data_IF_866610202628
#
_entry.id   IF_866610202628
#
_cell.length_a   1.000
_cell.length_b   1.000
_cell.length_c   1.000
_cell.angle_alpha   90.00
_cell.angle_beta   90.00
_cell.angle_gamma   90.00
#
_symmetry.space_group_name_H-M   'P 1'
#
loop_
_entity.id
_entity.type
_entity.pdbx_description
1 polymer ?
#
# COMPACT_ATOMS: atom_id res chain seq x y z
N UNK A 1 4.18 15.32 -9.76
CA UNK A 1 2.79 14.95 -9.55
C UNK A 1 2.67 14.32 -8.05
N UNK A 2 1.27 14.53 -7.95
CA UNK A 2 1.18 14.12 -6.12
C UNK A 2 0.30 12.69 -6.37
N UNK A 3 0.91 12.09 -5.20
CA UNK A 3 0.77 10.34 -5.13
C UNK A 3 -0.64 10.48 -4.87
N UNK A 4 -1.97 10.31 -5.52
CA UNK A 4 -3.20 9.77 -4.80
C UNK A 4 -2.88 8.80 -3.75
N UNK A 5 -2.23 8.41 -2.95
CA UNK A 5 -2.80 7.60 -1.97
C UNK A 5 -2.08 7.92 -0.47
N UNK A 6 -1.02 9.04 -0.79
CA UNK A 6 -0.41 9.46 0.62
C UNK A 6 -0.02 11.03 0.43
N UNK A 7 -0.48 11.42 -0.78
CA UNK A 7 -0.31 13.10 -0.94
C UNK A 7 1.44 13.69 -1.09
N UNK A 8 2.12 12.65 -1.50
CA UNK A 8 3.41 12.70 -1.43
C UNK A 8 3.77 13.46 -2.69
N UNK A 9 4.47 14.94 -2.65
CA UNK A 9 4.98 15.03 -4.08
C UNK A 9 6.28 14.29 -4.95
N UNK A 10 5.93 13.70 -6.00
CA UNK A 10 6.87 13.33 -6.56
C UNK A 10 7.44 13.49 -7.82
N UNK A 11 8.76 13.53 -8.51
CA UNK A 11 8.65 13.83 -9.86
C UNK A 11 7.95 13.22 -10.61
N UNK A 12 7.81 14.14 -12.32
CA UNK A 12 6.88 14.08 -13.45
C UNK A 12 7.52 12.56 -13.97
N UNK A 13 8.15 11.91 -13.69
CA UNK A 13 8.96 10.66 -14.36
C UNK A 13 8.93 9.68 -13.67
N UNK A 14 8.60 9.98 -12.17
CA UNK A 14 8.80 8.54 -11.05
C UNK A 14 7.30 7.95 -11.47
N UNK A 15 8.31 6.30 -11.64
CA UNK A 15 7.04 5.51 -11.47
C UNK A 15 6.40 4.80 -10.25
N UNK A 16 7.29 4.99 -9.30
CA UNK A 16 6.29 4.69 -7.79
C UNK A 16 6.87 5.94 -6.98
N UNK A 17 5.90 6.12 -5.89
CA UNK A 17 6.42 6.83 -5.06
C UNK A 17 7.17 6.10 -4.21
N UNK A 18 8.14 7.45 -3.94
CA UNK A 18 9.35 7.72 -3.00
C UNK A 18 8.93 7.49 -1.33
N UNK A 19 7.70 7.71 -1.30
CA UNK A 19 7.08 8.00 0.74
C UNK A 19 6.99 6.16 0.83
N UNK A 20 5.40 6.09 -0.05
CA UNK A 20 4.02 4.72 0.24
C UNK A 20 4.45 3.72 -1.06
N UNK A 21 5.81 3.82 -1.73
CA UNK A 21 5.92 2.70 -2.74
C UNK A 21 4.95 2.39 -3.95
N UNK A 22 3.82 2.63 -4.07
CA UNK A 22 3.06 2.86 -4.83
C UNK A 22 3.12 3.02 -5.96
N UNK A 23 2.50 2.43 -7.07
CA UNK A 23 2.84 2.99 -8.59
C UNK A 23 2.15 4.83 -8.66
N UNK A 24 2.17 5.32 -9.80
CA UNK A 24 2.24 7.01 -9.53
C UNK A 24 1.82 6.67 -11.37
N UNK A 25 2.15 6.47 -12.49
CA UNK A 25 1.74 6.04 -13.27
C UNK A 25 1.38 4.70 -13.72
N UNK A 26 -0.18 4.91 -14.35
CA UNK A 26 -0.29 3.46 -15.42
C UNK A 26 0.30 3.48 -16.45
N UNK A 27 1.05 2.26 -17.06
CA UNK A 27 1.47 2.47 -18.10
C UNK A 27 0.42 2.29 -19.51
N UNK A 28 0.18 3.75 -20.10
CA UNK A 28 -0.45 3.84 -20.67
C UNK A 28 -0.09 3.29 -22.19
N UNK A 29 -0.56 2.09 -22.60
CA UNK A 29 -0.34 1.26 -23.63
C UNK A 29 -0.58 2.41 -24.60
N UNK A 30 -0.11 3.52 -25.24
CA UNK A 30 -0.23 4.08 -26.34
C UNK A 30 -0.43 3.03 -27.18
N UNK A 31 -1.76 2.62 -27.66
CA UNK A 31 -2.26 2.32 -28.59
C UNK A 31 -2.35 3.48 -30.09
N UNK A 32 -0.84 3.66 -30.67
CA UNK A 32 -0.63 4.19 -32.03
C UNK A 32 -2.23 3.93 -33.02
N UNK A 33 -2.75 4.99 -32.92
CA UNK A 33 -3.81 4.93 -33.63
C UNK A 33 -3.56 5.32 -35.01
N UNK A 34 -3.28 4.16 -35.81
CA UNK A 34 -3.47 3.95 -37.37
C UNK A 34 -5.09 3.80 -37.35
N UNK A 35 -5.63 4.71 -38.00
CA UNK A 35 -6.99 4.61 -38.59
C UNK A 35 -7.28 2.99 -39.17
N UNK A 36 -8.05 2.86 -38.36
CA UNK A 36 -9.37 1.51 -39.24
C UNK A 36 -10.28 0.59 -38.55
N UNK A 37 -11.00 0.82 -39.02
CA UNK A 37 -12.63 1.13 -38.84
C UNK A 37 -13.24 -0.14 -37.42
N UNK A 38 -14.43 0.64 -36.58
CA UNK A 38 -14.84 0.42 -35.83
C UNK A 38 -15.22 -1.26 -35.68
N UNK A 39 -14.75 -2.09 -34.69
CA UNK A 39 -15.59 -3.24 -34.56
C UNK A 39 -15.55 -3.22 -32.95
N UNK A 40 -16.69 -3.40 -32.48
CA UNK A 40 -17.31 -3.22 -31.22
C UNK A 40 -17.27 -4.96 -30.74
N UNK A 41 -16.34 -5.04 -29.76
CA UNK A 41 -16.48 -5.85 -28.70
C UNK A 41 -16.60 -5.46 -27.56
N UNK A 42 -17.97 -5.94 -27.17
CA UNK A 42 -18.93 -6.17 -26.01
C UNK A 42 -18.37 -7.37 -25.84
N UNK A 43 -17.67 -7.64 -24.83
CA UNK A 43 -17.11 -8.45 -23.93
C UNK A 43 -17.03 -8.36 -21.93
N UNK A 44 -18.73 -8.36 -22.08
CA UNK A 44 -18.91 -8.59 -20.18
C UNK A 44 -17.69 -10.14 -20.39
N UNK A 45 -16.24 -10.51 -19.50
CA UNK A 45 -15.86 -11.19 -19.05
C UNK A 45 -15.20 -10.27 -17.40
N UNK A 46 -15.72 -10.95 -16.38
CA UNK A 46 -15.16 -11.02 -15.13
C UNK A 46 -13.77 -10.70 -14.84
N UNK A 47 -12.79 -9.73 -14.91
CA UNK A 47 -12.27 -9.68 -13.90
C UNK A 47 -11.96 -10.29 -12.65
N UNK A 48 -12.16 -12.16 -12.53
CA UNK A 48 -11.87 -12.73 -11.73
C UNK A 48 -9.84 -12.97 -12.03
N UNK A 49 -9.09 -12.49 -11.50
CA UNK A 49 -8.03 -13.22 -11.03
C UNK A 49 -7.61 -13.10 -9.73
N UNK A 50 -8.10 -14.38 -8.96
CA UNK A 50 -7.24 -14.58 -8.17
C UNK A 50 -5.61 -14.33 -7.48
N UNK A 51 -5.89 -13.26 -6.82
CA UNK A 51 -4.29 -13.22 -6.64
C UNK A 51 -4.11 -14.63 -5.51
N UNK A 52 -3.94 -15.82 -5.20
CA UNK A 52 -3.38 -16.60 -4.42
C UNK A 52 -2.50 -15.86 -3.13
N UNK A 53 -3.61 -15.72 -1.97
CA UNK A 53 -3.34 -16.02 -0.37
C UNK A 53 -2.11 -16.57 -0.47
N UNK A 54 -1.26 -15.04 0.45
CA UNK A 54 -1.04 -15.77 1.73
C UNK A 54 -1.77 -14.43 2.37
N UNK A 55 -2.75 -15.53 3.36
CA UNK A 55 -3.83 -14.68 4.85
C UNK A 55 -2.56 -14.80 5.49
N UNK A 56 -1.89 -14.01 5.78
CA UNK A 56 -2.93 -13.12 6.74
C UNK A 56 -3.42 -11.92 6.24
N UNK A 57 -4.79 -12.20 6.22
CA UNK A 57 -5.76 -11.19 6.01
C UNK A 57 -6.06 -10.00 7.22
N UNK A 58 -5.80 -9.08 7.24
CA UNK A 58 -6.50 -7.86 8.32
C UNK A 58 -5.87 -6.87 7.30
N UNK A 59 -6.48 -6.12 5.98
CA UNK A 59 -7.79 -5.50 5.83
C UNK A 59 -8.16 -5.13 7.51
N UNK A 60 -7.46 -4.01 8.11
CA UNK A 60 -7.90 -2.98 9.12
C UNK A 60 -7.78 -1.31 8.79
N UNK A 61 -8.53 -0.79 8.69
CA UNK A 61 -8.69 0.76 8.55
C UNK A 61 -7.69 1.03 10.08
N UNK A 62 -6.25 1.46 10.58
CA UNK A 62 -6.55 1.77 11.47
C UNK A 62 -5.42 2.71 11.76
N UNK A 63 -5.89 4.18 11.32
CA UNK A 63 -5.36 4.91 11.66
C UNK A 63 -5.06 5.33 13.21
N UNK A 64 -3.64 5.09 13.69
CA UNK A 64 -3.47 4.94 15.20
C UNK A 64 -3.34 4.13 15.95
N UNK A 65 -2.48 3.31 15.51
CA UNK A 65 -1.68 2.11 16.31
C UNK A 65 -0.29 1.75 16.95
N UNK A 66 0.57 2.51 16.04
CA UNK A 66 1.69 3.04 16.47
C UNK A 66 2.44 3.02 18.10
N UNK A 67 1.54 3.44 18.62
CA UNK A 67 1.80 3.87 20.11
C UNK A 67 1.70 3.03 20.99
N UNK A 68 1.23 2.26 20.82
CA UNK A 68 0.77 0.49 21.37
C UNK A 68 1.97 -0.27 21.58
N UNK A 69 2.96 -0.32 20.41
CA UNK A 69 4.16 -0.76 20.26
C UNK A 69 4.99 -0.72 21.07
N UNK A 70 5.33 1.13 21.29
CA UNK A 70 6.13 1.73 22.69
C UNK A 70 5.67 1.53 24.07
N UNK A 71 3.85 1.32 24.26
CA UNK A 71 4.10 0.96 25.56
C UNK A 71 4.39 0.12 25.82
N UNK A 72 4.39 -1.43 25.34
CA UNK A 72 4.82 -2.45 25.73
C UNK A 72 5.92 -2.83 25.99
N UNK A 73 6.90 -1.86 25.63
CA UNK A 73 8.61 -1.82 25.71
C UNK A 73 9.20 -1.24 26.69
N UNK A 74 8.16 0.23 27.44
CA UNK A 74 8.19 0.71 28.44
C UNK A 74 7.58 -0.04 29.72
N UNK A 75 6.90 -0.97 29.45
CA UNK A 75 6.24 -1.34 30.93
C UNK A 75 6.82 -2.68 31.13
N UNK A 76 7.60 -3.68 29.67
CA UNK A 76 8.44 -4.83 30.19
C UNK A 76 10.04 -4.15 31.10
N UNK A 77 10.12 -2.96 30.34
CA UNK A 77 11.42 -2.65 31.21
C UNK A 77 11.38 -1.95 32.87
N UNK A 78 10.34 -1.25 33.05
CA UNK A 78 9.79 -1.14 34.59
C UNK A 78 9.84 -2.08 35.20
N UNK A 79 9.10 -3.54 34.73
CA UNK A 79 8.91 -4.71 35.46
C UNK A 79 9.95 -5.75 36.00
N UNK A 80 11.16 -5.30 34.82
CA UNK A 80 12.42 -6.16 35.19
C UNK A 80 13.32 -4.99 35.91
N UNK A 81 13.19 -3.86 35.82
CA UNK A 81 13.90 -3.19 37.19
C UNK A 81 13.08 -3.11 38.80
N UNK A 82 11.83 -3.89 38.53
CA UNK A 82 10.98 -4.08 39.53
C UNK A 82 11.53 -5.36 40.37
N UNK A 83 11.91 -6.53 39.55
CA UNK A 83 12.34 -7.89 40.01
C UNK A 83 13.60 -8.27 40.44
N UNK A 84 14.20 -6.76 39.77
CA UNK A 84 16.27 -7.22 40.24
C UNK A 84 16.26 -5.88 41.51
N UNK A 85 15.41 -5.14 41.65
CA UNK A 85 15.57 -4.06 42.49
C UNK A 85 15.02 -4.39 44.06
N UNK A 86 14.60 -5.71 43.93
CA UNK A 86 13.58 -5.90 45.33
C UNK A 86 14.34 -7.27 45.67
N UNK A 87 15.58 -7.32 45.36
CA UNK A 87 16.61 -8.44 45.31
C UNK A 87 17.72 -7.93 46.62
#
# INVERSE_FOLDING_TARGET
>A
MFCRYCGEENLEEAVYCKNCGKKLKEDIKTAEIIETPVVNQNNNNQQNNTQSTTTTSSSSNTDGSDWLSCCLCLIGIFIIFAIIGSL
#
